data_IF_979545748086
#
_entry.id   IF_979545748086
#
_cell.length_a   1.000
_cell.length_b   1.000
_cell.length_c   1.000
_cell.angle_alpha   90.00
_cell.angle_beta   90.00
_cell.angle_gamma   90.00
#
_symmetry.space_group_name_H-M   'P 1'
#
loop_
_entity.id
_entity.type
_entity.pdbx_description
1 polymer ?
#
# COMPACT_ATOMS: atom_id res chain seq x y z
N UNK A 1 64.59 34.83 22.62
CA UNK A 1 64.56 33.62 21.12
C UNK A 1 64.30 32.36 21.49
N UNK A 2 63.29 31.99 20.53
CA UNK A 2 62.41 30.50 20.18
C UNK A 2 63.54 29.58 20.46
N UNK A 3 63.43 28.45 21.06
CA UNK A 3 65.22 27.23 20.89
C UNK A 3 64.32 26.06 19.63
N UNK A 4 65.59 26.00 19.21
CA UNK A 4 64.96 25.34 18.06
C UNK A 4 64.38 23.84 18.25
N UNK A 5 64.51 23.66 19.51
CA UNK A 5 63.27 22.36 20.14
C UNK A 5 62.26 22.71 20.09
N UNK A 6 61.40 24.11 20.09
CA UNK A 6 60.17 24.55 20.61
C UNK A 6 59.59 24.58 18.89
N UNK A 7 60.50 25.26 18.32
CA UNK A 7 60.37 25.07 16.43
C UNK A 7 59.75 23.69 16.00
N UNK A 8 60.84 22.66 16.61
CA UNK A 8 60.61 21.33 16.26
C UNK A 8 59.04 20.49 16.89
N UNK A 9 58.84 21.21 18.09
CA UNK A 9 57.64 20.95 19.14
C UNK A 9 56.22 21.32 17.99
N UNK A 10 56.30 23.01 17.46
CA UNK A 10 55.63 23.35 17.23
C UNK A 10 55.34 22.76 15.76
N UNK A 11 56.16 21.83 14.83
CA UNK A 11 56.33 21.37 13.89
C UNK A 11 55.90 20.11 13.66
N UNK A 12 56.15 19.37 15.60
CA UNK A 12 55.39 17.86 15.00
C UNK A 12 53.69 17.98 15.62
N UNK A 13 53.05 18.90 16.47
CA UNK A 13 51.74 19.72 16.80
C UNK A 13 51.16 19.57 15.40
N UNK A 14 51.65 20.58 14.75
CA UNK A 14 50.90 20.91 13.20
C UNK A 14 50.39 19.71 12.21
N UNK A 15 51.34 18.81 11.92
CA UNK A 15 51.99 17.51 11.54
C UNK A 15 50.62 16.47 12.69
N UNK A 16 50.23 16.23 13.58
CA UNK A 16 49.26 15.62 14.26
C UNK A 16 48.08 16.40 14.23
N UNK A 17 47.65 17.91 14.24
CA UNK A 17 46.93 18.47 13.66
C UNK A 17 45.86 18.25 12.32
N UNK A 18 47.55 18.12 11.04
CA UNK A 18 46.83 17.95 10.07
C UNK A 18 46.57 16.09 9.53
N UNK A 19 46.96 15.30 10.65
CA UNK A 19 46.49 14.14 10.59
C UNK A 19 44.86 14.02 11.31
N UNK A 20 44.82 14.93 12.73
CA UNK A 20 43.57 14.56 13.16
C UNK A 20 42.26 14.93 11.94
N UNK A 21 42.73 16.24 11.68
CA UNK A 21 42.31 17.15 10.26
C UNK A 21 41.58 15.99 9.61
N UNK A 22 42.55 15.10 8.82
CA UNK A 22 42.38 13.79 7.82
C UNK A 22 41.55 12.84 8.34
N UNK A 23 41.57 12.52 9.95
CA UNK A 23 41.12 11.33 10.36
C UNK A 23 39.06 12.10 10.31
N UNK A 24 38.92 13.32 11.10
CA UNK A 24 37.88 13.72 10.83
C UNK A 24 37.47 13.51 9.47
N UNK A 25 37.64 14.34 8.38
CA UNK A 25 37.72 13.89 6.85
C UNK A 25 37.14 12.33 6.33
N UNK A 26 38.22 11.60 6.51
CA UNK A 26 37.43 9.92 7.36
C UNK A 26 36.03 9.73 7.07
N UNK A 27 36.06 10.12 7.86
CA UNK A 27 34.76 9.51 9.05
C UNK A 27 33.78 9.98 7.98
N UNK A 28 33.30 11.48 7.84
CA UNK A 28 32.58 11.77 6.61
C UNK A 28 32.38 11.13 5.32
N UNK A 29 33.76 10.75 4.95
CA UNK A 29 33.59 10.32 3.53
C UNK A 29 33.23 8.46 3.67
N UNK A 30 33.17 7.95 5.07
CA UNK A 30 32.47 6.59 5.49
C UNK A 30 31.28 6.64 5.54
N UNK A 31 30.53 8.21 5.82
CA UNK A 31 29.36 8.64 5.97
C UNK A 31 28.48 8.53 4.48
N UNK A 32 29.51 9.37 3.92
CA UNK A 32 28.56 9.61 1.95
C UNK A 32 28.47 7.97 1.24
N UNK A 33 29.70 7.16 1.24
CA UNK A 33 29.67 5.80 0.76
C UNK A 33 28.69 5.21 1.76
N UNK A 34 28.29 5.19 2.52
CA UNK A 34 27.64 4.43 3.49
C UNK A 34 25.87 4.72 3.12
N UNK A 35 25.49 5.98 3.84
CA UNK A 35 24.28 6.39 3.26
C UNK A 35 23.84 7.13 2.12
N UNK A 36 22.95 6.39 1.68
CA UNK A 36 22.35 7.70 0.17
C UNK A 36 22.43 8.38 0.28
N UNK A 37 23.12 10.08 0.54
CA UNK A 37 23.03 11.05 1.09
C UNK A 37 22.70 12.03 0.15
N UNK A 38 21.30 13.01 0.20
CA UNK A 38 20.68 13.87 -0.77
C UNK A 38 21.88 14.69 -1.38
N UNK A 39 22.35 14.91 -2.52
CA UNK A 39 23.37 15.77 -3.09
C UNK A 39 23.21 17.53 -1.48
N UNK A 40 22.38 17.82 -1.49
CA UNK A 40 22.01 19.04 -0.61
C UNK A 40 22.96 18.70 0.62
N UNK A 41 22.33 17.42 1.62
CA UNK A 41 23.07 17.13 2.78
C UNK A 41 24.80 17.22 2.52
N UNK A 42 25.37 16.46 1.34
CA UNK A 42 26.58 16.42 1.07
C UNK A 42 27.33 17.56 0.71
N UNK A 43 26.50 19.14 0.23
CA UNK A 43 27.24 19.71 0.38
C UNK A 43 26.98 20.76 1.78
N UNK A 44 26.36 20.31 2.43
CA UNK A 44 26.13 21.01 3.73
C UNK A 44 27.31 20.42 4.44
N UNK A 45 27.79 19.17 4.79
CA UNK A 45 28.83 18.89 5.50
C UNK A 45 30.14 18.98 4.77
N UNK A 46 30.46 19.19 3.41
CA UNK A 46 31.39 19.27 2.85
C UNK A 46 31.55 21.12 3.41
N UNK A 47 31.01 22.28 3.44
CA UNK A 47 30.60 23.25 4.07
C UNK A 47 30.89 23.39 5.68
N UNK A 48 30.65 22.47 6.25
CA UNK A 48 30.79 22.26 7.61
C UNK A 48 32.18 21.65 7.92
N UNK A 49 32.94 21.07 7.25
CA UNK A 49 33.77 20.41 6.83
C UNK A 49 34.66 21.52 6.97
N UNK A 50 34.76 22.18 5.66
CA UNK A 50 35.88 23.06 5.06
C UNK A 50 35.91 24.19 6.57
N UNK A 51 34.55 24.55 7.06
CA UNK A 51 34.55 25.87 8.13
C UNK A 51 35.43 25.16 9.67
N UNK A 52 35.05 23.65 9.39
CA UNK A 52 36.05 23.08 10.83
C UNK A 52 37.13 22.84 10.86
N UNK A 53 37.63 22.83 9.61
CA UNK A 53 39.51 22.59 8.80
C UNK A 53 39.97 24.02 9.27
N UNK A 54 38.95 25.32 8.63
CA UNK A 54 39.72 26.63 8.72
C UNK A 54 39.54 26.94 10.45
N UNK A 55 38.62 26.53 11.12
CA UNK A 55 38.91 27.19 12.12
C UNK A 55 39.89 25.90 13.33
N UNK A 56 39.93 24.39 13.04
CA UNK A 56 41.03 23.95 13.17
C UNK A 56 42.65 24.45 13.31
N UNK A 57 43.14 24.61 11.78
CA UNK A 57 43.86 25.23 11.31
C UNK A 57 44.13 26.84 12.21
N UNK A 58 43.46 27.85 12.39
CA UNK A 58 43.23 29.06 13.06
C UNK A 58 44.27 28.65 14.40
N UNK A 59 43.16 27.72 15.33
CA UNK A 59 43.26 27.43 16.14
C UNK A 59 44.63 27.39 16.59
N UNK A 60 45.35 26.14 16.13
CA UNK A 60 46.82 25.52 15.84
C UNK A 60 47.59 26.65 15.80
N UNK A 61 47.59 27.15 14.57
CA UNK A 61 48.68 28.84 14.69
C UNK A 61 48.40 29.46 15.35
N UNK A 62 47.42 29.88 16.00
CA UNK A 62 47.14 30.88 17.20
C UNK A 62 47.67 30.11 18.43
N UNK A 63 47.44 28.72 18.51
CA UNK A 63 48.02 28.44 19.78
C UNK A 63 48.96 28.03 20.17
N UNK A 64 50.56 27.78 18.65
CA UNK A 64 51.46 27.37 18.45
C UNK A 64 52.61 28.30 18.26
N UNK A 65 52.08 29.82 17.79
CA UNK A 65 53.25 30.67 17.16
C UNK A 65 52.56 31.97 18.04
N UNK A 66 51.91 32.44 18.89
CA UNK A 66 51.06 33.42 19.71
C UNK A 66 50.86 34.57 17.77
N UNK A 67 50.05 33.69 17.49
CA UNK A 67 49.46 34.42 16.20
C UNK A 67 50.34 34.87 15.20
N UNK A 68 52.01 34.45 15.28
CA UNK A 68 52.98 34.96 14.04
C UNK A 68 52.85 33.74 13.38
N UNK A 69 52.05 33.76 11.71
CA UNK A 69 51.78 33.15 10.64
C UNK A 69 53.32 32.66 10.22
N UNK A 70 53.53 31.67 10.43
CA UNK A 70 55.16 30.51 9.79
C UNK A 70 54.21 29.99 9.07
N UNK A 71 55.21 29.87 7.88
CA UNK A 71 54.60 28.84 7.00
C UNK A 71 55.10 27.10 7.01
N UNK A 72 55.75 26.93 7.74
CA UNK A 72 56.16 25.96 7.97
C UNK A 72 54.81 25.17 9.10
N UNK A 73 53.67 25.60 9.40
CA UNK A 73 52.84 25.54 10.28
C UNK A 73 51.70 24.54 8.97
N UNK A 74 51.50 25.22 7.98
CA UNK A 74 50.70 24.85 6.70
C UNK A 74 51.79 23.40 6.73
N UNK A 75 52.55 23.89 5.57
CA UNK A 75 53.81 22.79 5.68
C UNK A 75 53.34 21.39 6.18
N UNK A 76 53.64 21.40 7.57
CA UNK A 76 53.54 20.88 8.56
C UNK A 76 51.89 20.05 8.67
N UNK A 77 50.93 20.47 8.41
CA UNK A 77 49.57 20.23 8.10
C UNK A 77 49.67 19.63 6.54
N UNK A 78 50.05 20.25 5.90
CA UNK A 78 49.57 19.30 4.29
C UNK A 78 50.48 17.99 4.50
N UNK A 79 51.75 18.31 5.05
CA UNK A 79 52.68 16.63 5.33
C UNK A 79 51.84 15.85 5.98
N UNK A 80 51.11 16.37 7.46
CA UNK A 80 50.36 15.37 8.31
C UNK A 80 49.38 14.60 7.79
N UNK A 81 48.24 15.73 6.73
CA UNK A 81 47.29 14.90 6.02
C UNK A 81 47.95 14.00 4.71
N UNK A 82 49.04 14.19 4.03
CA UNK A 82 49.07 13.46 3.56
C UNK A 82 49.57 12.17 4.23
N UNK A 83 50.76 11.84 5.07
CA UNK A 83 51.01 10.96 5.86
C UNK A 83 49.96 10.32 6.40
N UNK A 84 48.85 10.76 6.48
CA UNK A 84 47.51 10.22 7.20
C UNK A 84 47.21 9.38 6.04
N UNK A 85 46.86 9.88 4.78
CA UNK A 85 45.95 8.95 3.84
C UNK A 85 46.83 8.11 3.10
N UNK A 86 48.10 8.34 2.96
CA UNK A 86 49.13 7.12 2.41
C UNK A 86 49.06 5.89 3.52
N UNK A 87 49.23 6.07 4.83
CA UNK A 87 48.67 4.91 5.15
C UNK A 87 47.34 4.08 5.66
N UNK A 88 46.51 5.16 5.71
CA UNK A 88 45.14 4.68 5.48
C UNK A 88 44.26 4.35 3.80
N UNK A 89 44.85 4.71 3.13
CA UNK A 89 43.99 4.30 1.75
C UNK A 89 43.68 2.66 2.19
N UNK A 90 44.00 1.97 2.10
CA UNK A 90 43.86 0.15 2.66
C UNK A 90 42.87 0.36 3.79
N UNK A 91 42.52 1.25 4.75
CA UNK A 91 41.64 1.16 5.78
C UNK A 91 40.25 1.56 5.03
N UNK A 92 40.32 3.23 4.02
CA UNK A 92 39.15 3.45 3.70
C UNK A 92 38.42 2.33 2.47
N UNK A 93 39.42 1.34 2.20
CA UNK A 93 38.42 0.55 1.35
C UNK A 93 37.94 -0.51 2.11
N UNK A 94 38.61 -1.17 3.26
CA UNK A 94 37.67 -1.94 4.17
C UNK A 94 36.51 -1.37 5.25
N UNK A 95 36.44 -0.08 5.20
CA UNK A 95 35.52 0.46 6.33
C UNK A 95 34.82 1.03 5.10
N UNK A 96 35.20 1.42 4.22
CA UNK A 96 33.88 0.90 3.18
C UNK A 96 32.86 0.21 3.34
N UNK A 97 33.31 -1.24 3.28
CA UNK A 97 32.89 -2.20 2.69
C UNK A 97 32.11 -2.74 4.31
N UNK A 98 32.78 -2.27 5.27
CA UNK A 98 32.35 -2.54 6.47
C UNK A 98 30.95 -1.72 6.72
N UNK A 99 30.77 -0.66 6.67
CA UNK A 99 29.47 0.45 6.57
C UNK A 99 28.39 -0.02 5.50
N UNK A 100 28.87 -0.22 4.56
CA UNK A 100 27.84 -1.02 3.32
C UNK A 100 26.88 -1.88 4.03
N UNK A 101 27.43 -2.65 4.44
CA UNK A 101 27.41 -4.05 5.44
C UNK A 101 26.33 -3.47 6.94
N UNK A 102 26.72 -2.65 7.54
CA UNK A 102 25.90 -2.30 8.41
C UNK A 102 25.00 -1.79 8.35
N UNK A 103 24.73 -0.67 7.24
CA UNK A 103 23.69 -0.53 6.69
C UNK A 103 22.44 -1.30 6.12
N UNK A 104 22.72 -2.02 5.38
CA UNK A 104 22.17 -3.43 5.11
C UNK A 104 21.69 -3.78 6.36
N UNK A 105 22.29 -4.14 7.08
CA UNK A 105 22.49 -4.50 8.60
C UNK A 105 20.96 -3.60 9.46
N UNK A 106 20.70 -2.37 9.31
CA UNK A 106 20.43 -1.70 10.13
C UNK A 106 18.91 -1.81 9.45
N UNK A 107 19.08 -1.78 7.98
CA UNK A 107 17.64 -1.57 7.05
C UNK A 107 16.82 -3.32 7.30
N UNK A 108 17.42 -4.36 7.32
CA UNK A 108 16.94 -5.27 7.71
C UNK A 108 16.48 -5.42 8.74
N UNK A 109 17.22 -4.97 10.25
CA UNK A 109 16.60 -4.92 11.62
C UNK A 109 15.55 -3.68 11.49
N UNK A 110 15.47 -2.50 10.92
CA UNK A 110 13.99 -1.93 10.41
C UNK A 110 12.70 -2.29 10.06
N UNK A 111 13.27 -3.26 9.25
CA UNK A 111 12.56 -3.75 8.36
C UNK A 111 11.58 -5.64 9.05
N UNK A 112 12.34 -6.05 10.04
CA UNK A 112 12.06 -6.67 10.40
C UNK A 112 11.44 -6.07 12.06
N UNK A 113 11.99 -5.19 12.19
CA UNK A 113 11.08 -4.68 13.07
C UNK A 113 9.82 -3.92 13.26
N UNK A 114 9.56 -3.37 11.88
CA UNK A 114 8.45 -3.20 11.30
C UNK A 114 7.55 -4.08 10.90
N UNK A 115 7.84 -5.09 10.25
CA UNK A 115 7.20 -6.24 9.92
C UNK A 115 6.28 -7.55 10.70
N UNK A 116 6.91 -7.12 12.02
CA UNK A 116 6.63 -8.08 13.15
C UNK A 116 5.31 -8.01 13.85
N UNK A 117 5.55 -6.31 13.95
CA UNK A 117 3.90 -6.14 14.86
C UNK A 117 2.64 -6.19 13.78
N UNK A 118 3.15 -5.67 12.37
CA UNK A 118 2.42 -6.38 11.42
C UNK A 118 1.68 -7.45 10.86
N UNK A 119 2.88 -8.52 10.73
CA UNK A 119 2.26 -9.99 10.97
C UNK A 119 1.32 -10.76 12.49
N UNK A 120 1.90 -9.82 13.36
CA UNK A 120 0.99 -10.27 14.58
C UNK A 120 -0.76 -9.58 14.85
N UNK A 121 -0.53 -8.55 14.18
CA UNK A 121 -2.27 -7.93 13.73
C UNK A 121 -2.48 -8.74 13.07
N UNK A 122 -2.40 -9.46 11.50
CA UNK A 122 -2.71 -10.02 10.57
C UNK A 122 -3.58 -11.64 11.59
N UNK A 123 -2.47 -11.84 12.22
CA UNK A 123 -2.67 -13.31 13.11
C UNK A 123 -4.05 -12.57 14.34
N UNK A 124 -3.97 -12.10 14.68
CA UNK A 124 -4.97 -11.48 15.90
C UNK A 124 -6.12 -11.15 15.24
N UNK A 125 -6.47 -10.45 13.77
CA UNK A 125 -7.52 -10.17 13.14
C UNK A 125 -8.19 -11.31 12.20
N UNK A 126 -7.16 -12.22 11.57
CA UNK A 126 -7.40 -13.80 11.00
C UNK A 126 -8.45 -14.36 11.85
N UNK A 127 -7.69 -14.70 13.32
CA UNK A 127 -8.60 -15.25 14.15
C UNK A 127 -10.36 -15.14 14.28
N UNK A 128 -10.63 -13.95 14.60
CA UNK A 128 -12.25 -13.53 14.88
C UNK A 128 -12.64 -13.77 13.25
N UNK A 129 -12.19 -13.10 12.25
CA UNK A 129 -12.78 -13.33 11.01
C UNK A 129 -13.02 -14.43 10.61
N UNK A 130 -11.93 -15.27 10.40
CA UNK A 130 -12.54 -16.96 10.49
C UNK A 130 -13.45 -17.15 11.21
N UNK A 131 -13.65 -17.01 12.71
CA UNK A 131 -14.32 -17.53 13.34
C UNK A 131 -16.03 -16.78 13.21
N UNK A 132 -16.32 -15.70 12.91
CA UNK A 132 -17.44 -15.10 12.28
C UNK A 132 -17.74 -15.57 10.88
N UNK A 133 -16.61 -15.79 10.12
CA UNK A 133 -17.05 -16.20 8.70
C UNK A 133 -17.49 -17.59 9.04
N UNK A 134 -17.69 -18.74 9.68
CA UNK A 134 -17.76 -20.20 10.03
C UNK A 134 -19.46 -20.11 10.71
N UNK A 135 -19.44 -18.76 11.64
CA UNK A 135 -20.70 -18.71 12.32
C UNK A 135 -22.00 -17.95 11.44
N UNK A 136 -21.43 -17.58 10.27
CA UNK A 136 -22.69 -16.80 9.24
C UNK A 136 -22.55 -18.05 8.45
N UNK A 137 -21.54 -18.73 7.79
CA UNK A 137 -22.25 -19.67 6.58
C UNK A 137 -23.22 -20.56 7.92
N UNK A 138 -23.10 -21.10 8.78
CA UNK A 138 -23.87 -21.71 9.51
C UNK A 138 -25.36 -21.12 9.46
N UNK A 139 -24.97 -20.00 9.68
CA UNK A 139 -26.44 -18.78 10.03
C UNK A 139 -27.25 -19.53 8.64
N UNK A 140 -26.30 -18.77 7.65
CA UNK A 140 -26.87 -18.81 6.44
C UNK A 140 -27.71 -20.03 5.64
N UNK A 141 -26.72 -21.12 5.80
CA UNK A 141 -27.35 -22.84 5.54
C UNK A 141 -28.54 -22.53 6.27
N UNK A 142 -28.81 -22.33 7.55
CA UNK A 142 -29.97 -22.75 8.43
C UNK A 142 -31.25 -21.82 7.81
N UNK A 143 -30.88 -20.44 7.56
CA UNK A 143 -32.08 -19.51 7.31
C UNK A 143 -32.34 -20.12 5.60
N UNK A 144 -31.40 -20.75 4.79
CA UNK A 144 -31.55 -21.36 3.72
C UNK A 144 -32.10 -22.09 3.32
N UNK A 145 -32.01 -23.13 4.09
CA UNK A 145 -32.82 -24.25 4.66
C UNK A 145 -34.46 -24.13 5.01
N UNK A 146 -34.81 -22.77 5.85
CA UNK A 146 -36.17 -22.36 6.16
C UNK A 146 -36.77 -21.43 5.23
N UNK A 147 -36.05 -20.98 4.45
CA UNK A 147 -36.61 -19.79 3.43
C UNK A 147 -37.01 -20.75 2.14
N UNK A 148 -36.06 -21.89 1.72
CA UNK A 148 -36.56 -23.06 0.86
C UNK A 148 -37.90 -23.33 1.28
N UNK A 149 -38.09 -23.63 2.55
CA UNK A 149 -39.53 -24.69 2.67
C UNK A 149 -40.32 -23.84 3.03
N UNK A 150 -40.36 -21.91 3.18
CA UNK A 150 -41.37 -21.55 2.83
C UNK A 150 -41.76 -21.39 1.70
N UNK A 151 -40.91 -20.56 0.84
CA UNK A 151 -41.13 -20.69 -0.44
C UNK A 151 -41.91 -22.01 -1.25
N UNK A 152 -41.14 -22.87 -1.39
CA UNK A 152 -42.01 -24.40 -1.84
C UNK A 152 -43.52 -24.57 -1.24
N UNK A 153 -43.54 -24.07 -0.12
CA UNK A 153 -45.17 -23.79 0.68
C UNK A 153 -46.15 -22.84 -0.28
N UNK A 154 -45.53 -21.99 -0.37
CA UNK A 154 -45.71 -20.40 -1.03
C UNK A 154 -46.52 -21.07 -2.51
N UNK A 155 -45.12 -21.52 -3.28
CA UNK A 155 -45.75 -21.40 -4.78
C UNK A 155 -46.53 -22.50 -5.28
N UNK A 156 -46.61 -23.66 -4.39
CA UNK A 156 -47.57 -24.78 -4.11
C UNK A 156 -49.10 -24.02 -4.21
N UNK A 157 -49.06 -23.74 -3.32
CA UNK A 157 -50.41 -22.62 -3.01
C UNK A 157 -50.59 -21.76 -3.72
N UNK A 158 -50.11 -20.92 -4.63
CA UNK A 158 -50.72 -20.06 -5.76
C UNK A 158 -50.68 -20.97 -7.00
N UNK A 159 -49.93 -22.05 -7.57
CA UNK A 159 -50.62 -22.72 -8.53
C UNK A 159 -51.29 -23.11 -8.76
N UNK A 160 -51.98 -24.14 -7.87
CA UNK A 160 -53.16 -24.35 -7.58
C UNK A 160 -54.10 -23.26 -7.31
N UNK A 161 -54.39 -22.52 -6.98
CA UNK A 161 -54.92 -21.51 -6.60
C UNK A 161 -55.12 -20.31 -8.29
N UNK A 162 -54.20 -20.41 -9.28
CA UNK A 162 -54.28 -19.88 -10.64
C UNK A 162 -55.04 -20.92 -11.37
N UNK A 163 -54.51 -22.47 -11.22
CA UNK A 163 -55.23 -23.53 -12.32
C UNK A 163 -56.71 -23.20 -11.68
N UNK A 164 -57.09 -23.25 -10.97
CA UNK A 164 -58.45 -23.12 -10.43
C UNK A 164 -59.12 -22.24 -11.31
N UNK A 165 -59.15 -21.02 -10.99
CA UNK A 165 -59.63 -19.88 -11.48
C UNK A 165 -59.36 -19.96 -12.93
N UNK A 166 -58.66 -20.34 -14.00
CA UNK A 166 -58.47 -20.46 -15.30
C UNK A 166 -59.81 -21.66 -15.82
N UNK A 167 -59.56 -22.54 -14.92
CA UNK A 167 -60.62 -23.43 -15.61
C UNK A 167 -62.44 -23.22 -15.45
N UNK A 168 -62.40 -22.22 -13.93
CA UNK A 168 -63.56 -21.32 -13.89
C UNK A 168 -63.84 -20.71 -15.20
N UNK A 169 -62.81 -20.05 -15.47
CA UNK A 169 -63.54 -19.05 -16.61
C UNK A 169 -63.41 -19.55 -18.43
N UNK A 170 -62.68 -20.97 -18.09
CA UNK A 170 -62.51 -21.28 -19.44
C UNK A 170 -64.19 -21.96 -19.44
N UNK A 171 -65.03 -22.04 -18.46
CA UNK A 171 -66.01 -23.02 -18.58
C UNK A 171 -67.20 -22.19 -18.55
N UNK A 172 -66.93 -20.86 -18.09
CA UNK A 172 -68.05 -20.09 -17.75
C UNK A 172 -68.40 -19.61 -19.32
N UNK A 173 -67.42 -19.17 -19.95
CA UNK A 173 -66.99 -18.75 -21.15
C UNK A 173 -67.44 -19.83 -22.64
N UNK A 174 -67.25 -21.03 -22.59
CA UNK A 174 -67.85 -22.62 -23.30
C UNK A 174 -69.84 -22.98 -23.02
N UNK A 175 -69.72 -22.32 -22.08
CA UNK A 175 -71.44 -22.12 -21.21
C UNK A 175 -72.10 -21.17 -22.03
N UNK A 176 -71.41 -19.64 -21.67
CA UNK A 176 -72.22 -18.89 -22.23
C UNK A 176 -71.88 -18.47 -24.26
N UNK A 177 -70.80 -19.19 -24.78
CA UNK A 177 -70.67 -19.26 -26.17
C UNK A 177 -71.90 -20.15 -26.81
N UNK A 178 -72.13 -21.70 -25.72
CA UNK A 178 -72.96 -22.52 -26.30
C UNK A 178 -75.06 -22.01 -25.82
N UNK A 179 -75.01 -20.90 -25.52
CA UNK A 179 -76.48 -20.43 -25.22
C UNK A 179 -76.67 -19.59 -26.11
N UNK A 180 -75.46 -18.55 -26.48
CA UNK A 180 -75.73 -17.57 -27.72
C UNK A 180 -75.99 -18.23 -28.87
N UNK A 181 -75.34 -19.50 -29.36
CA UNK A 181 -75.31 -20.61 -30.07
C UNK A 181 -76.97 -20.86 -30.28
N UNK A 182 -77.44 -21.52 -29.49
CA UNK A 182 -78.59 -22.14 -29.01
C UNK A 182 -79.83 -21.00 -29.38
N UNK A 183 -79.70 -19.81 -28.96
CA UNK A 183 -80.76 -18.84 -29.10
C UNK A 183 -80.58 -18.52 -30.61
N UNK A 184 -79.26 -18.89 -31.34
CA UNK A 184 -79.47 -17.80 -33.54
C UNK A 184 -79.83 -18.99 -33.71
N UNK A 185 -79.99 -20.32 -33.29
CA UNK A 185 -80.27 -21.58 -33.77
C UNK A 185 -81.93 -21.43 -33.67
N UNK A 186 -82.51 -21.11 -32.38
CA UNK A 186 -83.91 -21.15 -32.08
C UNK A 186 -84.83 -19.20 -33.20
N UNK A 187 -83.90 -18.62 -32.77
CA UNK A 187 -84.13 -17.74 -33.59
C UNK A 187 -84.22 -17.66 -35.16
N UNK A 188 -83.60 -18.44 -35.57
CA UNK A 188 -83.58 -18.85 -37.19
C UNK A 188 -84.39 -19.82 -37.26
N UNK A 189 -84.88 -20.76 -36.81
CA UNK A 189 -86.08 -21.61 -36.52
C UNK A 189 -87.42 -20.76 -36.38
N UNK A 190 -87.82 -19.90 -35.39
CA UNK A 190 -88.99 -18.91 -35.71
C UNK A 190 -88.97 -18.30 -36.88
N UNK A 191 -88.05 -17.40 -37.75
CA UNK A 191 -88.20 -16.69 -39.05
C UNK A 191 -87.93 -17.91 -39.85
N UNK A 192 -87.36 -19.04 -39.89
CA UNK A 192 -87.99 -19.89 -41.04
C UNK A 192 -89.50 -20.35 -40.76
N UNK A 193 -90.42 -20.62 -39.58
CA UNK A 193 -91.86 -20.57 -39.63
C UNK A 193 -92.52 -19.44 -40.05
N UNK A 194 -92.20 -18.38 -39.76
CA UNK A 194 -93.13 -17.01 -40.35
C UNK A 194 -92.68 -16.92 -41.69
N UNK A 195 -91.50 -16.87 -42.49
CA UNK A 195 -91.28 -17.30 -43.78
C UNK A 195 -92.68 -18.29 -44.72
N UNK A 196 -92.53 -19.38 -44.16
CA UNK A 196 -93.42 -20.30 -44.35
C UNK A 196 -94.82 -20.35 -43.86
N UNK A 197 -95.43 -19.23 -42.93
CA UNK A 197 -96.54 -18.81 -42.86
C UNK A 197 -97.27 -18.01 -43.52
N UNK A 198 -95.94 -16.60 -44.00
CA UNK A 198 -96.81 -15.60 -44.91
C UNK A 198 -96.55 -16.19 -46.19
N UNK A 199 -96.02 -16.85 -46.85
CA UNK A 199 -95.99 -17.95 -47.89
C UNK A 199 -97.54 -18.50 -48.24
N UNK A 200 -97.80 -19.19 -47.33
CA UNK A 200 -98.87 -19.96 -47.09
C UNK A 200 -100.04 -19.11 -47.07
N UNK A 201 -100.02 -17.55 -46.41
CA UNK A 201 -101.02 -16.86 -46.93
C UNK A 201 -101.32 -15.49 -48.07
N UNK A 202 -100.14 -15.73 -49.11
CA UNK A 202 -100.16 -14.97 -50.19
C UNK A 202 -100.84 -16.05 -51.75
N UNK A 203 -101.13 -17.18 -51.09
CA UNK A 203 -102.07 -18.43 -51.81
C UNK A 203 -103.60 -18.84 -51.96
N UNK A 204 -104.14 -17.56 -50.75
CA UNK A 204 -105.42 -17.84 -50.60
C UNK A 204 -105.87 -15.98 -50.96
#
# INVERSE_FOLDING_TARGET
MISIGEQVYIFLYAILAGAIAAFLYDLLRIKRRAVKTGVIFVGLEDILYWLTVAVFLFITVYNSNSGQMRGFIFIGNVIGVMLYESLLSNLIIKSSMMVIRLIIKIFKFIWMAVSYPFKLAYKIIAIPVAFIFRLIEKLFRFLGSCLGKAFKKADLKGKTRKLGGKVLTVKVRTTAKARKRLQKIAENRKRRQKVKKSKASQQN
#
